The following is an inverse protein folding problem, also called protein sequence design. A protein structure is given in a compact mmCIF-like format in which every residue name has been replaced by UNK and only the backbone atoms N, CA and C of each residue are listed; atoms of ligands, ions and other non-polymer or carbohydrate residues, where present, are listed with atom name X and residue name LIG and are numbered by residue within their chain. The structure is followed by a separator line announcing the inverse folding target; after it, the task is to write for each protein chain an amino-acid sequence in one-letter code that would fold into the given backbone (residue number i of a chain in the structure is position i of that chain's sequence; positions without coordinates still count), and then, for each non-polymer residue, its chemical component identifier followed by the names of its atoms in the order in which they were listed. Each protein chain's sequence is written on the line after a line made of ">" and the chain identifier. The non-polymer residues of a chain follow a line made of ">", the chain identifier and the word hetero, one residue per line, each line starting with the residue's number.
data_IF_373838981085
#
_entry.id   IF_373838981085
#
_cell.length_a   1.000
_cell.length_b   1.000
_cell.length_c   1.000
_cell.angle_alpha   90.00
_cell.angle_beta   90.00
_cell.angle_gamma   90.00
#
_symmetry.space_group_name_H-M   'P 1'
#
loop_
_entity.id
_entity.type
_entity.pdbx_description
1 polymer ?
#
# COMPACT_ATOMS: atom_id res chain seq x y z
N UNK A 1 -28.66 24.16 37.51
CA UNK A 1 -27.98 23.54 37.98
C UNK A 1 -28.04 22.30 36.50
N UNK A 2 -27.09 22.21 35.76
CA UNK A 2 -26.97 21.36 34.84
C UNK A 2 -25.87 20.97 34.94
N UNK A 3 -25.60 19.34 34.95
CA UNK A 3 -24.27 18.41 35.40
C UNK A 3 -23.96 18.14 33.76
N UNK A 4 -22.72 19.04 33.59
CA UNK A 4 -21.64 18.60 32.24
C UNK A 4 -21.00 17.46 33.18
N UNK A 5 -21.61 16.28 33.07
CA UNK A 5 -20.64 15.03 33.06
C UNK A 5 -19.61 14.89 31.82
N UNK A 6 -18.64 15.09 32.13
CA UNK A 6 -17.37 15.34 31.56
C UNK A 6 -17.26 13.82 30.78
N UNK A 7 -17.66 13.47 29.61
CA UNK A 7 -17.24 12.48 28.74
C UNK A 7 -15.59 11.85 28.98
N UNK A 8 -15.42 11.12 29.03
CA UNK A 8 -14.09 10.30 29.15
C UNK A 8 -13.58 10.52 27.70
N UNK A 9 -12.61 11.32 27.32
CA UNK A 9 -11.60 11.06 26.02
C UNK A 9 -10.87 9.85 26.27
N UNK A 10 -11.95 8.80 25.86
CA UNK A 10 -11.22 7.58 25.72
C UNK A 10 -10.52 7.38 24.65
N UNK A 11 -9.12 7.28 24.45
CA UNK A 11 -8.27 7.63 24.02
C UNK A 11 -8.86 7.24 22.42
N UNK A 12 -8.52 7.75 20.98
CA UNK A 12 -8.73 7.05 19.86
C UNK A 12 -7.17 7.02 19.66
N UNK A 13 -6.91 5.26 20.48
CA UNK A 13 -6.19 4.61 19.66
C UNK A 13 -6.52 3.09 18.99
N UNK A 14 -7.00 3.90 17.93
CA UNK A 14 -7.37 2.79 17.19
C UNK A 14 -6.97 3.32 15.18
N UNK A 15 -5.60 4.47 15.55
CA UNK A 15 -4.88 4.56 14.18
C UNK A 15 -4.01 2.96 14.55
N UNK A 16 -4.29 2.17 13.83
CA UNK A 16 -3.51 1.40 13.12
C UNK A 16 -1.89 0.94 12.55
N UNK A 17 -0.65 0.82 13.54
CA UNK A 17 0.23 1.18 12.42
C UNK A 17 0.46 0.97 11.43
N UNK A 18 0.11 -0.09 10.49
CA UNK A 18 0.48 -0.89 9.68
C UNK A 18 -0.18 0.10 8.00
N UNK A 19 -1.38 0.84 8.80
CA UNK A 19 -1.48 1.81 7.44
C UNK A 19 -1.45 3.42 8.09
N UNK A 20 -1.03 3.54 9.16
CA UNK A 20 -0.54 5.22 9.01
C UNK A 20 0.13 5.62 8.77
N UNK A 21 -0.15 6.86 7.26
CA UNK A 21 0.38 7.43 7.61
C UNK A 21 2.05 8.72 8.33
N UNK A 22 1.05 8.14 9.64
CA UNK A 22 1.92 8.72 10.48
C UNK A 22 3.05 8.22 10.60
N UNK A 23 3.25 6.69 10.66
CA UNK A 23 4.27 5.62 10.84
C UNK A 23 5.38 6.14 10.01
N UNK A 24 6.35 6.80 9.74
CA UNK A 24 6.88 7.44 9.20
C UNK A 24 8.24 6.07 8.93
N UNK A 25 8.11 6.12 8.15
CA UNK A 25 9.04 5.27 7.07
C UNK A 25 10.24 5.51 6.32
N UNK A 26 10.01 6.58 5.40
CA UNK A 26 10.58 7.13 4.14
C UNK A 26 10.93 8.48 4.33
N UNK A 27 11.93 8.88 3.54
CA UNK A 27 11.95 10.71 3.30
C UNK A 27 10.77 11.42 2.86
N UNK A 28 9.48 10.58 1.71
CA UNK A 28 8.48 11.31 1.32
C UNK A 28 7.95 11.40 2.51
N UNK A 29 7.03 10.87 3.23
CA UNK A 29 6.60 10.09 4.52
C UNK A 29 6.67 11.41 5.08
N UNK A 30 8.28 11.54 5.86
CA UNK A 30 8.69 12.18 6.65
C UNK A 30 7.65 14.08 6.23
N UNK A 31 8.58 14.00 5.12
CA UNK A 31 8.02 15.59 4.39
C UNK A 31 6.25 16.11 4.51
N UNK A 32 5.90 15.07 3.87
CA UNK A 32 3.99 14.81 4.06
C UNK A 32 3.84 15.19 5.71
N UNK A 33 4.49 14.42 6.59
CA UNK A 33 3.92 14.46 7.93
C UNK A 33 4.07 15.95 8.61
N UNK A 34 5.33 16.52 8.22
CA UNK A 34 5.40 18.05 8.37
C UNK A 34 4.25 18.82 8.11
N UNK A 35 4.56 19.03 6.63
CA UNK A 35 3.45 19.61 6.83
C UNK A 35 2.08 19.68 7.10
N UNK A 36 1.25 18.25 7.10
CA UNK A 36 0.32 17.94 8.33
C UNK A 36 0.36 18.32 9.47
N UNK A 37 1.68 18.28 10.55
CA UNK A 37 1.44 18.97 11.51
C UNK A 37 1.67 20.34 12.04
N UNK A 38 2.07 21.03 11.05
CA UNK A 38 1.86 22.62 10.77
C UNK A 38 1.02 22.90 10.53
N UNK A 39 0.16 22.44 9.51
CA UNK A 39 -1.49 22.82 9.21
C UNK A 39 -2.57 22.38 10.46
N UNK A 40 -1.65 21.16 10.90
CA UNK A 40 -2.63 20.88 12.39
C UNK A 40 -2.72 22.10 13.67
N UNK A 41 -1.85 22.28 14.09
CA UNK A 41 -0.69 23.65 14.61
C UNK A 41 -1.44 24.69 14.59
N UNK A 42 -1.24 24.94 12.84
CA UNK A 42 -2.20 26.06 12.81
C UNK A 42 -3.72 26.29 12.43
N UNK A 43 -4.34 25.33 12.36
CA UNK A 43 -5.55 25.16 12.85
C UNK A 43 -6.11 25.39 13.61
N UNK A 44 -5.68 24.57 14.92
CA UNK A 44 -5.98 24.63 16.36
C UNK A 44 -5.81 26.32 16.90
N UNK A 45 -4.81 26.76 16.52
CA UNK A 45 -4.47 28.28 16.69
C UNK A 45 -5.75 28.97 16.10
N UNK A 46 -5.99 28.96 15.07
CA UNK A 46 -7.32 29.57 14.64
C UNK A 46 -8.42 29.58 14.95
N UNK A 47 -8.50 28.23 15.44
CA UNK A 47 -9.51 27.76 15.78
C UNK A 47 -10.26 27.92 17.31
N UNK A 48 -8.78 27.76 18.47
CA UNK A 48 -8.77 28.90 19.33
C UNK A 48 -9.44 30.60 19.39
N UNK A 49 -8.42 31.11 18.34
CA UNK A 49 -8.70 32.52 17.71
C UNK A 49 -10.13 33.01 17.61
N UNK A 50 -10.71 32.59 16.91
CA UNK A 50 -11.94 32.32 16.01
C UNK A 50 -12.92 32.50 17.14
N UNK A 51 -12.77 31.07 18.24
CA UNK A 51 -13.98 30.71 19.09
C UNK A 51 -13.84 31.70 20.42
N UNK A 52 -12.04 32.20 20.60
CA UNK A 52 -12.25 33.27 21.46
C UNK A 52 -12.90 34.77 21.46
N UNK A 53 -12.47 35.13 19.87
CA UNK A 53 -12.83 36.47 19.84
C UNK A 53 -14.40 35.94 19.64
N UNK A 54 -15.15 35.05 19.22
CA UNK A 54 -16.85 34.69 19.30
C UNK A 54 -17.53 34.76 20.84
N UNK A 55 -16.58 34.50 21.27
CA UNK A 55 -17.12 34.70 22.91
C UNK A 55 -17.00 35.56 23.88
N UNK A 56 -15.60 36.37 23.14
CA UNK A 56 -15.48 37.72 23.90
C UNK A 56 -16.62 38.48 23.40
N UNK A 57 -16.60 39.14 22.08
CA UNK A 57 -17.39 39.77 21.26
C UNK A 57 -19.06 39.34 21.51
N UNK A 58 -19.58 37.99 22.14
CA UNK A 58 -20.82 38.08 22.56
C UNK A 58 -21.19 38.10 23.93
N UNK A 59 -20.05 37.61 25.03
CA UNK A 59 -20.31 37.78 25.84
C UNK A 59 -19.65 38.62 27.00
N UNK A 60 -18.39 38.90 25.78
CA UNK A 60 -17.93 40.28 27.66
C UNK A 60 -18.20 41.56 26.61
N UNK A 61 -17.87 42.07 25.46
CA UNK A 61 -18.32 43.36 25.03
C UNK A 61 -19.66 43.26 23.88
N UNK A 62 -20.65 42.93 24.14
CA UNK A 62 -22.07 43.18 23.16
C UNK A 62 -22.26 44.43 22.76
N UNK A 63 -22.37 44.47 21.46
CA UNK A 63 -23.20 45.69 21.40
C UNK A 63 -21.52 46.98 21.21
N UNK A 64 -20.41 47.03 21.41
CA UNK A 64 -19.16 47.56 21.82
C UNK A 64 -18.19 48.14 20.24
N UNK A 65 -18.82 47.21 19.54
CA UNK A 65 -18.02 47.13 18.38
C UNK A 65 -18.92 48.07 17.42
N UNK A 66 -17.78 49.09 16.79
CA UNK A 66 -18.33 49.70 16.06
C UNK A 66 -18.04 49.47 14.31
N UNK A 67 -19.35 49.98 13.36
CA UNK A 67 -19.42 49.46 12.13
C UNK A 67 -17.91 49.06 11.26
N UNK A 68 -16.88 50.21 11.90
CA UNK A 68 -15.60 50.54 10.89
C UNK A 68 -14.57 49.05 11.73
N UNK A 69 -14.74 48.43 12.70
CA UNK A 69 -14.34 48.07 13.40
C UNK A 69 -14.99 46.56 12.99
N UNK A 70 -16.02 46.40 12.65
CA UNK A 70 -16.90 45.29 12.48
C UNK A 70 -15.81 44.89 10.90
N UNK A 71 -16.43 46.22 10.01
CA UNK A 71 -15.85 45.67 8.82
C UNK A 71 -14.37 45.27 8.54
N UNK A 72 -13.28 45.98 9.39
CA UNK A 72 -12.01 45.59 9.50
C UNK A 72 -11.89 44.02 9.92
N UNK A 73 -12.41 43.54 10.94
CA UNK A 73 -12.33 42.01 11.52
C UNK A 73 -12.79 41.36 10.40
N UNK A 74 -13.78 41.86 9.95
CA UNK A 74 -14.39 41.14 8.70
C UNK A 74 -13.73 40.72 6.89
N UNK A 75 -13.13 41.77 6.59
CA UNK A 75 -12.10 41.80 5.35
C UNK A 75 -10.72 41.71 6.36
N UNK A 76 -10.11 41.79 7.15
CA UNK A 76 -9.13 41.62 7.63
C UNK A 76 -9.31 40.49 7.91
N UNK A 77 -9.73 39.55 9.06
CA UNK A 77 -9.75 38.27 9.62
C UNK A 77 -10.36 36.88 8.59
N UNK A 78 -11.43 37.58 7.74
CA UNK A 78 -12.16 36.83 7.08
C UNK A 78 -11.91 36.93 5.25
N UNK A 79 -11.25 37.73 4.61
CA UNK A 79 -10.55 37.45 3.19
C UNK A 79 -9.41 37.42 3.53
N UNK A 80 -8.17 39.03 3.87
CA UNK A 80 -6.93 38.50 3.64
C UNK A 80 -6.24 37.78 4.38
N UNK A 81 -6.69 37.59 6.10
CA UNK A 81 -5.67 36.09 6.46
C UNK A 81 -5.64 35.14 6.34
N UNK A 82 -6.99 34.67 5.58
CA UNK A 82 -6.72 33.00 4.87
C UNK A 82 -6.63 32.87 3.54
N UNK A 83 -6.83 34.00 2.55
CA UNK A 83 -5.96 34.01 1.84
C UNK A 83 -4.48 34.31 1.73
N UNK A 84 -3.92 35.06 2.74
CA UNK A 84 -2.23 34.79 2.31
C UNK A 84 -1.95 33.51 3.21
N UNK A 85 -2.61 32.97 4.00
CA UNK A 85 -2.37 31.74 4.96
C UNK A 85 -2.31 30.54 3.49
N UNK A 86 -3.63 30.01 3.33
CA UNK A 86 -3.86 29.37 2.24
C UNK A 86 -2.90 29.26 0.89
N UNK A 87 -3.00 30.77 1.00
CA UNK A 87 -1.44 30.82 -0.51
C UNK A 87 -0.15 30.78 -0.24
N UNK A 88 0.10 30.85 1.17
CA UNK A 88 1.64 30.30 1.37
C UNK A 88 1.66 28.39 1.45
N UNK A 89 0.54 28.05 2.57
CA UNK A 89 0.53 26.86 2.30
C UNK A 89 0.11 26.20 1.01
N UNK A 90 -0.47 26.89 -0.04
CA UNK A 90 -0.46 26.15 -1.87
C UNK A 90 0.91 25.72 -2.14
N UNK A 91 1.91 27.02 -1.82
CA UNK A 91 3.00 27.08 -2.44
C UNK A 91 3.93 25.99 -1.80
N UNK A 92 3.48 26.01 -0.05
CA UNK A 92 4.32 25.55 0.34
C UNK A 92 3.93 23.27 -0.20
N UNK A 93 2.93 23.26 -0.12
CA UNK A 93 2.49 21.66 -0.98
C UNK A 93 2.65 21.37 -2.08
N UNK A 94 2.76 22.27 -2.99
CA UNK A 94 3.30 22.27 -3.92
C UNK A 94 4.49 22.36 -4.13
N UNK A 95 5.49 22.51 -3.16
CA UNK A 95 6.90 22.62 -3.41
C UNK A 95 6.85 21.20 -3.12
N UNK A 96 6.36 20.70 -1.91
CA UNK A 96 6.67 19.13 -1.48
C UNK A 96 5.65 17.96 -2.15
N UNK A 97 5.61 18.34 -3.46
CA UNK A 97 4.55 17.23 -4.41
C UNK A 97 5.53 16.05 -4.86
N UNK A 98 5.84 15.34 -5.02
CA UNK A 98 6.82 13.91 -5.93
C UNK A 98 7.08 14.68 -7.18
N UNK A 99 8.34 14.91 -7.31
CA UNK A 99 8.69 15.06 -8.56
C UNK A 99 8.62 13.23 -9.43
N UNK A 100 7.08 13.41 -10.42
CA UNK A 100 6.72 12.26 -11.07
C UNK A 100 7.99 11.75 -12.42
N UNK A 101 9.43 12.61 -11.79
CA UNK A 101 10.84 12.27 -13.24
C UNK A 101 11.58 12.03 -12.56
N UNK A 102 11.93 12.10 -10.93
CA UNK A 102 12.67 11.72 -10.11
C UNK A 102 13.78 10.24 -9.75
N UNK A 103 14.43 10.19 -10.73
CA UNK A 103 15.07 8.49 -11.14
C UNK A 103 15.19 8.08 -9.81
N UNK A 104 15.37 6.74 -9.74
CA UNK A 104 15.52 5.92 -8.65
C UNK A 104 17.17 5.95 -8.84
N UNK A 105 17.86 5.03 -7.65
CA UNK A 105 19.41 4.94 -7.52
C UNK A 105 19.69 3.34 -8.67
N UNK A 106 18.92 2.92 -9.23
CA UNK A 106 20.21 1.91 -10.05
C UNK A 106 18.32 0.95 -9.98
N UNK A 107 17.61 0.87 -8.84
CA UNK A 107 16.67 -0.13 -9.09
C UNK A 107 15.57 0.21 -9.85
N UNK A 108 14.78 -0.17 -10.63
CA UNK A 108 13.53 -0.04 -10.97
C UNK A 108 12.71 -1.36 -10.59
N UNK A 109 11.28 -0.76 -10.42
CA UNK A 109 10.10 -1.82 -9.85
C UNK A 109 9.44 -1.56 -10.51
N UNK A 110 8.79 -2.57 -11.49
CA UNK A 110 7.48 -2.32 -12.36
C UNK A 110 6.33 -2.55 -11.61
N UNK A 111 5.24 -2.56 -11.42
CA UNK A 111 3.98 -2.81 -10.58
C UNK A 111 2.80 -2.80 -12.02
N UNK A 112 2.40 -3.73 -12.00
CA UNK A 112 1.15 -3.64 -13.04
C UNK A 112 -0.41 -3.82 -11.84
N UNK A 113 -1.06 -3.17 -11.96
CA UNK A 113 -2.36 -3.37 -11.28
C UNK A 113 -3.60 -4.26 -11.82
N UNK A 114 -3.75 -5.18 -11.32
CA UNK A 114 -4.48 -6.39 -12.04
C UNK A 114 -6.28 -6.24 -10.95
N UNK A 115 -7.08 -6.74 -11.50
CA UNK A 115 -8.28 -6.90 -10.82
C UNK A 115 -8.12 -8.41 -9.96
N UNK A 116 -7.78 -8.96 -8.60
CA UNK A 116 -7.33 -7.46 -7.91
C UNK A 116 -6.04 -8.05 -7.13
N UNK A 117 -5.00 -7.74 -7.95
CA UNK A 117 -3.63 -8.06 -7.41
C UNK A 117 -2.69 -7.65 -7.93
N UNK A 118 -1.56 -7.20 -7.42
CA UNK A 118 -0.43 -6.68 -7.60
C UNK A 118 0.80 -7.59 -8.77
N UNK A 119 0.94 -7.62 -9.74
CA UNK A 119 2.36 -7.88 -10.71
C UNK A 119 3.19 -7.29 -10.46
N UNK A 120 4.25 -7.52 -9.70
CA UNK A 120 5.21 -7.06 -9.51
C UNK A 120 6.57 -7.60 -10.47
N UNK A 121 7.57 -6.92 -10.79
CA UNK A 121 8.79 -7.13 -11.63
C UNK A 121 10.19 -6.50 -11.44
N UNK A 122 11.35 -6.76 -10.66
CA UNK A 122 12.36 -5.89 -10.38
C UNK A 122 13.24 -6.58 -11.45
N UNK A 123 13.75 -5.14 -11.82
CA UNK A 123 14.61 -4.84 -13.11
C UNK A 123 16.05 -3.89 -12.22
N UNK A 124 16.70 -4.66 -11.85
CA UNK A 124 18.07 -4.48 -11.79
C UNK A 124 18.44 -3.78 -12.75
N UNK A 125 19.89 -3.15 -12.40
CA UNK A 125 20.56 -2.34 -13.47
C UNK A 125 21.65 -3.27 -14.20
N UNK A 126 21.17 -2.95 -15.84
CA UNK A 126 21.62 -3.80 -16.73
C UNK A 126 21.20 -5.19 -17.45
N UNK A 127 19.46 -4.87 -16.58
CA UNK A 127 18.97 -6.59 -16.46
C UNK A 127 18.23 -6.50 -17.93
N UNK A 128 18.56 -8.30 -18.60
CA UNK A 128 18.18 -8.20 -19.52
C UNK A 128 16.40 -8.91 -19.70
N UNK A 129 15.72 -8.91 -18.47
CA UNK A 129 14.41 -9.27 -17.89
C UNK A 129 14.06 -9.22 -16.54
N UNK A 130 12.99 -9.57 -16.87
CA UNK A 130 12.68 -9.04 -15.06
C UNK A 130 12.47 -10.20 -14.10
N UNK A 131 12.95 -10.08 -12.77
CA UNK A 131 12.33 -10.91 -11.70
C UNK A 131 10.96 -10.75 -11.41
N UNK A 132 10.17 -11.43 -11.72
CA UNK A 132 8.89 -12.08 -11.93
C UNK A 132 8.09 -11.87 -10.18
N UNK A 133 7.56 -11.44 -9.24
CA UNK A 133 6.91 -11.71 -8.00
C UNK A 133 5.30 -11.29 -8.20
N UNK A 134 4.79 -10.89 -6.81
CA UNK A 134 3.07 -10.58 -6.72
C UNK A 134 2.65 -10.48 -5.71
N UNK A 135 2.21 -9.58 -4.73
CA UNK A 135 1.31 -8.66 -3.66
C UNK A 135 2.87 -8.56 -2.72
N UNK A 136 3.89 -8.35 -2.93
CA UNK A 136 4.94 -8.27 -1.70
C UNK A 136 5.96 -7.55 -2.37
N UNK A 137 6.47 -6.13 -2.15
CA UNK A 137 7.45 -5.59 -2.74
C UNK A 137 8.54 -5.75 -1.42
N UNK A 138 9.52 -5.74 -1.72
CA UNK A 138 10.66 -5.55 -1.19
C UNK A 138 12.02 -4.49 -1.21
N UNK A 139 12.56 -3.61 -0.18
CA UNK A 139 12.98 -2.87 -1.16
C UNK A 139 14.37 -2.18 0.19
N UNK A 140 15.42 -2.24 -0.55
CA UNK A 140 16.87 -1.54 0.72
C UNK A 140 16.43 -0.11 1.26
N UNK A 141 16.88 -0.15 2.17
CA UNK A 141 16.75 0.77 3.08
C UNK A 141 18.23 1.80 2.17
N UNK A 142 17.80 3.29 2.70
CA UNK A 142 19.14 4.30 2.25
C UNK A 142 18.87 4.74 0.85
N UNK A 143 18.14 3.41 -0.41
CA UNK A 143 18.32 4.22 -1.54
C UNK A 143 17.04 4.11 -2.10
N UNK A 144 16.67 5.17 -3.22
CA UNK A 144 15.45 5.71 -3.77
C UNK A 144 15.06 4.47 -5.08
N UNK A 145 14.10 3.15 -4.48
CA UNK A 145 13.31 3.08 -5.81
C UNK A 145 13.07 3.76 -6.82
N UNK A 146 12.62 3.35 -8.24
CA UNK A 146 11.87 3.70 -8.78
C UNK A 146 10.64 2.76 -8.98
N UNK A 147 9.25 3.59 -8.83
CA UNK A 147 8.17 2.68 -9.18
C UNK A 147 7.65 3.10 -10.88
N UNK A 148 7.51 2.06 -11.82
CA UNK A 148 6.92 2.01 -13.09
C UNK A 148 5.55 1.82 -12.59
N UNK A 149 4.73 2.42 -12.82
CA UNK A 149 3.00 1.87 -12.60
C UNK A 149 2.01 1.76 -13.79
N UNK A 150 1.23 0.79 -14.13
CA UNK A 150 0.24 0.72 -14.70
C UNK A 150 -0.71 -0.65 -14.39
N UNK A 151 -2.01 -0.59 -15.25
CA UNK A 151 -3.07 -1.35 -15.13
C UNK A 151 -3.25 -1.75 -15.85
N UNK A 152 -4.10 -3.25 -15.83
CA UNK A 152 -4.78 -4.11 -16.81
C UNK A 152 -5.94 -3.52 -17.57
N UNK A 153 -6.81 -3.18 -16.59
CA UNK A 153 -8.26 -2.90 -16.82
C UNK A 153 -9.12 -1.23 -16.16
N UNK A 154 -8.83 -1.57 -15.15
CA UNK A 154 -9.12 0.04 -14.65
C UNK A 154 -8.28 0.76 -13.80
N UNK A 155 -8.24 2.18 -13.62
CA UNK A 155 -7.41 2.52 -12.63
C UNK A 155 -7.40 1.95 -11.25
N UNK A 156 -6.07 2.05 -11.13
CA UNK A 156 -5.69 1.82 -9.17
C UNK A 156 -4.64 2.71 -8.80
N UNK A 157 -4.76 2.59 -7.52
CA UNK A 157 -3.55 3.84 -6.87
C UNK A 157 -2.56 3.09 -6.57
N UNK A 158 -1.28 3.07 -6.69
CA UNK A 158 -0.29 2.54 -5.71
C UNK A 158 0.41 3.47 -4.50
N UNK A 159 0.20 2.49 -3.31
CA UNK A 159 0.50 3.91 -2.07
C UNK A 159 0.34 2.81 -1.06
N UNK A 160 2.26 3.15 -0.19
CA UNK A 160 2.39 2.84 1.31
C UNK A 160 2.76 3.69 1.71
N UNK A 161 1.66 3.78 2.97
CA UNK A 161 1.42 5.52 3.41
C UNK A 161 2.51 5.09 3.88
N UNK A 162 3.54 4.77 4.54
CA UNK A 162 4.65 5.03 5.52
C UNK A 162 5.73 4.92 4.64
N UNK A 163 5.59 5.29 3.36
CA UNK A 163 7.13 5.28 2.93
C UNK A 163 6.94 7.01 1.69
N UNK A 164 5.45 7.41 1.03
CA UNK A 164 5.05 8.44 0.33
C UNK A 164 3.68 8.18 0.25
N UNK A 165 3.56 9.23 -0.74
CA UNK A 165 2.74 9.54 -1.52
C UNK A 165 1.63 8.78 -2.42
N UNK A 166 0.61 9.06 -2.81
CA UNK A 166 0.52 7.72 -4.17
C UNK A 166 0.74 8.05 -5.21
N UNK A 167 -0.05 7.32 -5.90
CA UNK A 167 0.47 6.86 -7.58
C UNK A 167 -0.66 6.53 -8.58
N UNK A 168 -1.45 7.47 -9.02
CA UNK A 168 -2.35 6.79 -10.26
C UNK A 168 -1.74 6.03 -11.40
N UNK A 169 -2.62 4.86 -11.17
CA UNK A 169 -2.57 3.72 -12.25
C UNK A 169 -3.29 3.98 -13.55
N UNK A 170 -3.01 3.69 -15.20
CA UNK A 170 -4.14 3.69 -15.93
C UNK A 170 -3.89 3.01 -16.99
N UNK A 171 -4.73 2.06 -17.49
CA UNK A 171 -4.70 1.12 -18.24
C UNK A 171 -4.15 2.32 -19.35
N UNK A 172 -3.14 1.73 -20.14
CA UNK A 172 -2.48 1.88 -21.31
C UNK A 172 -1.17 3.05 -21.25
N UNK A 173 -1.55 3.58 -20.09
CA UNK A 173 -0.09 5.05 -19.61
C UNK A 173 0.07 3.99 -18.48
N UNK A 174 1.70 4.79 -18.69
CA UNK A 174 2.92 4.52 -17.46
C UNK A 174 2.78 5.75 -16.54
N UNK A 175 2.83 5.57 -15.30
CA UNK A 175 3.01 6.49 -14.41
C UNK A 175 4.47 5.97 -13.65
N UNK A 176 4.84 6.81 -12.55
CA UNK A 176 5.79 6.91 -11.85
C UNK A 176 5.73 7.33 -11.03
N UNK A 177 6.68 7.10 -9.56
CA UNK A 177 6.58 7.74 -8.43
C UNK A 177 8.24 6.70 -8.08
N UNK A 178 8.81 7.57 -6.87
CA UNK A 178 10.18 7.14 -6.51
C UNK A 178 9.81 7.57 -5.09
N UNK A 179 10.69 6.13 -4.43
CA UNK A 179 10.36 5.99 -3.11
C UNK A 179 11.31 5.87 -2.70
N UNK A 180 11.86 6.48 -1.20
CA UNK A 180 12.99 6.21 -0.65
C UNK A 180 13.21 5.74 0.89
N UNK A 181 13.06 4.65 1.47
CA UNK A 181 12.90 3.70 2.39
C UNK A 181 13.64 4.28 3.33
N UNK A 182 14.04 5.13 4.57
CA UNK A 182 14.52 5.39 5.66
C UNK A 182 15.12 3.99 6.79
N UNK A 183 13.96 3.12 6.97
CA UNK A 183 13.72 1.99 8.37
C UNK A 183 13.23 0.97 7.59
N UNK A 184 13.92 0.10 8.36
CA UNK A 184 14.00 -1.49 8.10
C UNK A 184 12.74 -1.73 9.11
N UNK A 185 11.35 -2.54 7.95
CA UNK A 185 10.12 -3.05 8.51
C UNK A 185 8.83 -3.63 7.32
N UNK A 186 8.28 -3.95 8.07
CA UNK A 186 6.90 -4.29 7.10
C UNK A 186 5.96 -3.49 7.47
N UNK A 187 5.56 -2.73 5.81
CA UNK A 187 4.46 -1.79 5.89
C UNK A 187 3.21 -2.33 4.80
N UNK A 188 2.31 -1.80 5.42
CA UNK A 188 0.88 -2.22 4.22
C UNK A 188 0.82 -1.35 2.81
N UNK A 189 0.91 -1.85 1.80
CA UNK A 189 0.61 -0.71 0.53
C UNK A 189 -0.91 -1.06 0.44
N UNK A 190 -2.02 -0.71 -0.68
CA UNK A 190 -3.10 -0.71 -1.08
C UNK A 190 -3.31 0.15 -2.03
N UNK A 191 -3.94 -0.77 -2.70
CA UNK A 191 -4.84 0.39 -3.53
C UNK A 191 -5.64 1.25 -3.20
N UNK A 192 -5.54 2.68 -3.17
CA UNK A 192 -6.10 3.66 -3.06
C UNK A 192 -6.71 4.35 -4.16
N UNK A 193 -7.71 3.64 -5.34
CA UNK A 193 -8.62 4.20 -5.95
C UNK A 193 -9.20 3.21 -6.37
N UNK A 194 -10.60 3.44 -6.34
CA UNK A 194 -12.13 2.52 -6.87
C UNK A 194 -11.60 1.66 -7.64
N UNK A 195 -11.60 0.31 -7.39
CA UNK A 195 -11.05 -0.59 -8.75
C UNK A 195 -12.46 -1.74 -9.03
N UNK A 196 -13.27 -1.87 -8.19
CA UNK A 196 -14.25 -2.76 -8.36
C UNK A 196 -14.74 -3.82 -6.98
N UNK A 197 -15.33 -4.53 -7.14
CA UNK A 197 -15.91 -5.10 -5.90
C UNK A 197 -14.95 -5.87 -4.57
N UNK A 198 -13.36 -6.11 -5.34
CA UNK A 198 -12.58 -6.29 -4.40
C UNK A 198 -11.44 -5.39 -3.93
N UNK A 199 -11.54 -4.11 -4.19
CA UNK A 199 -10.95 -2.95 -3.96
C UNK A 199 -10.57 -3.15 -2.40
N UNK A 200 -11.77 -3.08 -1.07
CA UNK A 200 -10.64 -3.19 -0.49
C UNK A 200 -10.24 -4.22 -0.09
N UNK A 201 -9.73 -5.46 -0.33
CA UNK A 201 -8.99 -6.47 -0.90
C UNK A 201 -7.59 -6.53 -0.99
N UNK A 202 -7.65 -5.49 -1.85
CA UNK A 202 -6.46 -5.11 -2.76
C UNK A 202 -5.38 -4.67 -2.02
N UNK A 203 -4.72 -5.20 -1.52
CA UNK A 203 -3.03 -4.83 -0.32
C UNK A 203 -2.12 -6.16 -0.80
N UNK A 204 -0.62 -5.15 -0.53
CA UNK A 204 0.16 -5.70 -0.22
C UNK A 204 1.22 -5.50 0.50
N UNK A 205 2.12 -6.52 0.75
CA UNK A 205 3.25 -5.84 1.77
C UNK A 205 4.51 -5.09 1.62
N UNK A 206 4.99 -4.36 2.02
CA UNK A 206 6.11 -3.47 1.85
C UNK A 206 7.03 -3.93 2.58
N UNK A 207 8.57 -4.92 2.22
CA UNK A 207 9.17 -5.01 3.56
C UNK A 207 10.30 -4.14 3.07
N UNK A 208 10.83 -3.54 4.03
CA UNK A 208 12.38 -2.48 3.49
C UNK A 208 13.08 -3.35 4.82
N UNK A 209 14.38 -3.97 3.96
CA UNK A 209 15.52 -4.17 4.57
C UNK A 209 17.13 -3.47 4.58
N UNK A 210 18.07 -3.91 4.91
CA UNK A 210 19.39 -3.76 4.70
C UNK A 210 19.67 -4.56 2.90
N UNK A 211 20.39 -3.47 2.79
CA UNK A 211 21.19 -3.55 1.14
C UNK A 211 21.00 -5.11 1.17
N UNK A 212 22.58 -5.72 1.90
CA UNK A 212 22.62 -6.89 1.86
C UNK A 212 21.59 -8.27 1.75
N UNK A 213 20.73 -7.84 2.56
CA UNK A 213 19.45 -8.73 2.80
C UNK A 213 18.64 -8.46 1.36
N UNK A 214 18.47 -7.21 0.90
CA UNK A 214 17.81 -7.41 -0.54
C UNK A 214 18.10 -7.86 -1.18
N UNK A 215 19.83 -7.82 -2.12
CA UNK A 215 20.55 -8.56 -2.70
C UNK A 215 20.52 -9.64 -2.33
N UNK A 216 20.36 -10.66 -1.44
CA UNK A 216 20.47 -12.33 -0.88
C UNK A 216 19.10 -12.66 -1.33
N UNK A 217 18.09 -11.70 -1.38
CA UNK A 217 16.60 -12.19 -1.39
C UNK A 217 16.21 -12.18 -2.76
N UNK A 218 16.19 -11.13 -3.42
CA UNK A 218 16.36 -10.82 -4.84
C UNK A 218 17.39 -11.65 -5.62
N UNK A 219 18.09 -12.24 -5.13
CA UNK A 219 19.17 -13.26 -5.88
C UNK A 219 18.64 -14.63 -5.78
N UNK A 220 17.40 -14.99 -4.85
CA UNK A 220 16.83 -16.31 -4.36
C UNK A 220 15.97 -16.06 -4.84
N UNK A 221 14.84 -14.64 -5.21
CA UNK A 221 13.90 -15.11 -6.19
C UNK A 221 14.29 -14.63 -7.77
N UNK A 222 14.80 -14.70 -8.14
CA UNK A 222 15.88 -14.83 -9.53
C UNK A 222 15.93 -16.78 -9.74
N UNK A 223 15.69 -17.21 -8.76
CA UNK A 223 16.12 -18.80 -8.92
C UNK A 223 14.40 -19.55 -9.58
N UNK A 224 14.80 -20.76 -9.79
CA UNK A 224 13.55 -21.34 -10.74
C UNK A 224 13.50 -21.33 -8.87
N UNK A 225 12.11 -22.55 -8.67
CA UNK A 225 11.64 -23.06 -7.87
C UNK A 225 12.50 -24.76 -7.55
N UNK A 226 12.33 -24.63 -5.85
CA UNK A 226 13.12 -25.86 -5.59
C UNK A 226 12.33 -26.86 -5.93
N UNK A 227 12.74 -28.20 -6.21
CA UNK A 227 12.29 -29.70 -6.06
C UNK A 227 11.65 -29.71 -4.72
N UNK A 228 10.76 -30.69 -5.23
CA UNK A 228 9.51 -31.01 -4.34
C UNK A 228 10.44 -32.06 -2.83
N UNK A 229 10.08 -31.23 -1.91
CA UNK A 229 11.35 -31.77 -0.62
C UNK A 229 10.84 -33.13 -0.08
N UNK A 230 9.41 -33.86 -0.33
CA UNK A 230 9.07 -35.12 0.32
C UNK A 230 8.16 -35.47 -0.71
N UNK A 231 7.76 -36.48 -0.35
CA UNK A 231 6.79 -36.81 -1.16
C UNK A 231 4.99 -36.70 -1.03
N UNK A 232 4.63 -36.10 0.23
CA UNK A 232 3.70 -35.21 0.33
C UNK A 232 3.56 -33.93 -0.92
N UNK A 233 4.71 -32.94 -0.81
CA UNK A 233 5.10 -32.02 -2.33
C UNK A 233 5.18 -32.44 -3.47
N UNK A 234 5.25 -33.87 -3.41
CA UNK A 234 5.62 -34.21 -4.79
C UNK A 234 4.23 -34.78 -5.14
N UNK A 235 3.43 -35.13 -4.40
CA UNK A 235 1.83 -35.63 -4.67
C UNK A 235 1.15 -34.05 -4.95
N UNK A 236 1.45 -32.96 -4.14
CA UNK A 236 0.90 -31.57 -4.21
C UNK A 236 1.29 -31.03 -5.80
N UNK A 237 2.62 -31.82 -6.07
CA UNK A 237 2.85 -30.78 -7.40
C UNK A 237 2.16 -31.78 -8.76
N UNK A 238 1.76 -32.85 -8.30
CA UNK A 238 1.03 -33.53 -9.50
C UNK A 238 -0.78 -33.00 -9.30
N UNK A 239 -1.27 -32.98 -8.54
CA UNK A 239 -2.23 -32.51 -8.02
C UNK A 239 -2.45 -31.31 -8.63
N UNK A 240 -1.02 -30.21 -8.61
CA UNK A 240 -1.27 -29.00 -9.28
C UNK A 240 -1.11 -29.11 -10.41
N UNK A 241 -0.79 -29.82 -11.35
CA UNK A 241 -0.99 -30.49 -12.95
C UNK A 241 -1.80 -31.13 -13.03
N UNK A 242 -2.63 -31.43 -12.56
CA UNK A 242 -4.02 -32.30 -12.84
C UNK A 242 -4.73 -31.27 -12.91
N UNK A 243 -4.82 -30.36 -12.01
CA UNK A 243 -5.66 -29.64 -11.68
C UNK A 243 -5.56 -28.41 -12.81
N UNK A 244 -5.19 -28.53 -13.75
CA UNK A 244 -4.52 -27.15 -14.47
C UNK A 244 -4.16 -26.11 -13.88
N UNK A 245 -3.78 -25.65 -12.70
CA UNK A 245 -3.15 -24.69 -12.19
C UNK A 245 -2.21 -23.63 -13.03
N UNK A 246 -0.98 -24.55 -13.44
CA UNK A 246 0.05 -24.01 -14.06
C UNK A 246 -0.42 -23.22 -15.80
N UNK A 247 -1.62 -23.59 -15.99
CA UNK A 247 -2.48 -22.29 -17.18
C UNK A 247 -2.63 -21.06 -16.75
N UNK A 248 -2.82 -20.82 -15.86
CA UNK A 248 -2.81 -19.55 -14.77
C UNK A 248 -1.57 -18.97 -14.06
N UNK A 249 -0.82 -19.90 -13.89
CA UNK A 249 0.06 -19.47 -13.09
C UNK A 249 1.49 -20.17 -13.52
N UNK A 250 2.12 -19.27 -13.30
CA UNK A 250 3.82 -19.47 -13.84
C UNK A 250 4.53 -20.21 -12.17
N UNK A 251 5.52 -21.39 -12.18
CA UNK A 251 6.76 -22.15 -11.32
C UNK A 251 7.32 -22.34 -12.17
N UNK A 252 8.47 -21.10 -11.94
CA UNK A 252 9.63 -21.47 -12.64
C UNK A 252 10.79 -22.65 -12.48
N UNK A 253 11.38 -23.02 -13.85
CA UNK A 253 11.91 -24.41 -13.64
C UNK A 253 11.08 -25.44 -14.10
N UNK A 254 9.61 -24.74 -14.03
CA UNK A 254 8.80 -26.28 -14.16
C UNK A 254 7.85 -26.45 -15.75
N UNK A 255 6.99 -27.02 -15.93
CA UNK A 255 5.85 -26.57 -17.51
C UNK A 255 5.09 -25.45 -16.90
N UNK A 256 4.85 -24.76 -15.58
CA UNK A 256 3.98 -23.92 -15.57
C UNK A 256 4.48 -22.53 -15.80
N UNK A 257 3.73 -22.31 -16.85
CA UNK A 257 3.85 -20.86 -17.47
C UNK A 257 2.55 -20.21 -17.71
N UNK A 258 1.92 -20.44 -17.19
CA UNK A 258 1.04 -19.56 -17.04
C UNK A 258 1.15 -17.95 -16.68
N UNK A 259 0.44 -16.87 -17.18
CA UNK A 259 0.46 -15.29 -16.80
C UNK A 259 -0.53 -14.93 -15.94
N UNK A 260 -1.61 -15.47 -15.83
CA UNK A 260 -3.08 -14.69 -16.05
C UNK A 260 -3.28 -14.55 -14.37
N UNK A 261 -2.59 -15.53 -13.56
CA UNK A 261 -2.68 -15.01 -11.79
C UNK A 261 -1.08 -14.84 -11.70
N UNK A 262 -0.70 -14.97 -10.54
CA UNK A 262 0.34 -14.78 -9.90
C UNK A 262 1.32 -15.27 -10.39
N UNK A 263 2.60 -15.31 -10.33
CA UNK A 263 3.81 -16.14 -10.30
C UNK A 263 4.21 -17.09 -8.97
N UNK A 264 4.16 -17.73 -8.99
CA UNK A 264 3.97 -18.87 -7.74
C UNK A 264 5.37 -19.35 -7.05
N UNK A 265 6.45 -19.00 -8.30
CA UNK A 265 8.02 -19.85 -8.16
C UNK A 265 7.99 -19.64 -6.60
N UNK A 266 7.86 -18.58 -5.85
CA UNK A 266 8.33 -18.31 -4.10
C UNK A 266 7.16 -18.06 -3.31
N UNK A 267 5.90 -19.14 -3.71
CA UNK A 267 4.74 -18.38 -3.04
C UNK A 267 5.03 -18.46 -1.43
N UNK A 268 5.41 -19.65 -1.05
CA UNK A 268 5.33 -20.12 0.44
C UNK A 268 6.53 -19.16 1.19
N UNK A 269 7.19 -18.80 0.43
CA UNK A 269 8.19 -17.29 1.23
C UNK A 269 7.29 -15.51 1.53
N UNK A 270 6.35 -15.68 1.01
CA UNK A 270 4.96 -14.66 0.62
C UNK A 270 4.55 -14.16 2.41
N UNK A 271 4.35 -12.95 2.35
CA UNK A 271 4.05 -13.02 4.46
C UNK A 271 2.16 -13.23 4.27
N UNK A 272 1.35 -12.97 2.75
CA UNK A 272 0.13 -12.97 2.52
C UNK A 272 -0.21 -14.10 1.33
N UNK A 273 -1.49 -14.30 1.46
CA UNK A 273 -2.25 -14.75 0.00
C UNK A 273 -3.47 -13.65 -0.44
N UNK A 274 -3.60 -14.23 -1.52
CA UNK A 274 -4.60 -13.37 -1.94
C UNK A 274 -4.65 -11.91 -2.04
N UNK A 275 -3.44 -11.08 -2.15
CA UNK A 275 -3.21 -10.07 -2.00
C UNK A 275 -3.59 -9.24 -0.54
N UNK A 276 -2.71 -9.78 0.60
CA UNK A 276 -2.87 -9.10 2.09
C UNK A 276 -4.21 -9.80 2.57
N UNK A 277 -5.01 -10.51 1.97
CA UNK A 277 -6.18 -11.14 2.26
C UNK A 277 -6.46 -12.08 3.84
N UNK A 278 -5.34 -13.25 3.82
CA UNK A 278 -5.03 -13.99 4.80
C UNK A 278 -3.56 -14.08 5.09
N UNK A 279 -2.98 -14.45 5.87
CA UNK A 279 -1.39 -15.26 6.13
C UNK A 279 -0.88 -15.98 5.41
N UNK A 280 0.33 -16.41 5.36
CA UNK A 280 0.77 -17.88 4.54
C UNK A 280 0.84 -18.83 5.54
N UNK A 281 -0.81 -19.75 5.85
CA UNK A 281 -0.38 -20.44 6.52
C UNK A 281 -0.99 -22.18 5.86
N UNK A 282 -1.27 -23.08 6.00
CA UNK A 282 -1.70 -23.98 5.49
C UNK A 282 -3.28 -24.04 5.26
N UNK A 283 -3.55 -23.63 6.40
CA UNK A 283 -5.38 -24.01 7.02
C UNK A 283 -5.85 -22.45 5.59
N UNK A 284 -4.86 -21.61 5.59
CA UNK A 284 -5.45 -20.38 4.71
C UNK A 284 -5.01 -20.30 3.37
N UNK A 285 -4.01 -21.07 2.75
CA UNK A 285 -3.72 -21.66 1.62
C UNK A 285 -4.72 -23.10 0.94
N UNK A 286 -5.05 -23.59 2.21
CA UNK A 286 -6.42 -24.42 1.16
C UNK A 286 -7.66 -23.93 1.54
N UNK A 287 -8.00 -23.35 2.91
CA UNK A 287 -9.14 -21.83 2.08
C UNK A 287 -9.25 -21.44 1.16
N UNK A 288 -8.42 -20.59 1.00
CA UNK A 288 -8.21 -19.77 -0.71
C UNK A 288 -8.46 -20.35 -1.84
N UNK A 289 -7.98 -21.70 -1.39
CA UNK A 289 -8.09 -22.88 -2.74
C UNK A 289 -9.59 -23.19 -3.09
N UNK A 290 -10.13 -23.16 -2.13
CA UNK A 290 -11.79 -23.59 -2.40
C UNK A 290 -12.39 -22.57 -2.08
N UNK A 291 -12.51 -21.94 -1.19
CA UNK A 291 -13.52 -20.72 -1.23
C UNK A 291 -12.93 -19.28 -1.75
N UNK A 292 -11.98 -19.58 -2.72
CA UNK A 292 -11.73 -18.24 -3.20
C UNK A 292 -12.53 -17.06 -3.40
N UNK A 293 -13.36 -17.44 -4.15
CA UNK A 293 -14.60 -16.42 -4.23
C UNK A 293 -15.77 -15.70 -2.72
N UNK A 294 -16.04 -16.28 -2.05
CA UNK A 294 -16.08 -16.09 -0.71
C UNK A 294 -15.23 -15.60 -0.40
N UNK A 295 -14.11 -16.15 -0.21
CA UNK A 295 -12.90 -14.89 0.22
C UNK A 295 -12.86 -13.45 0.13
N UNK A 296 -12.66 -13.54 -1.43
CA UNK A 296 -12.43 -12.04 -2.34
C UNK A 296 -13.56 -12.29 -3.52
N UNK A 297 -14.70 -11.27 -3.51
CA UNK A 297 -15.50 -11.56 -5.03
C UNK A 297 -15.07 -11.24 -6.22
N UNK A 298 -15.54 -11.42 -6.99
CA UNK A 298 -15.66 -11.58 -8.85
C UNK A 298 -13.76 -11.34 -8.87
N UNK A 299 -13.39 -12.08 -7.96
CA UNK A 299 -11.56 -12.61 -8.48
C UNK A 299 -11.65 -13.68 -9.55
N UNK A 300 -11.28 -14.03 -10.48
CA UNK A 300 -10.95 -14.75 -12.07
C UNK A 300 -10.24 -16.26 -11.54
N UNK A 301 -9.57 -16.41 -10.10
CA UNK A 301 -9.40 -17.93 -9.85
C UNK A 301 -10.63 -18.25 -9.34
N UNK A 302 -11.18 -19.45 -9.97
CA UNK A 302 -12.28 -20.46 -9.48
C UNK A 302 -11.99 -20.74 -8.31
N UNK A 303 -12.60 -21.61 -7.53
CA UNK A 303 -12.88 -22.22 -6.32
C UNK A 303 -12.62 -23.70 -6.53
N UNK A 304 -11.94 -24.49 -6.13
CA UNK A 304 -11.70 -25.68 -6.70
C UNK A 304 -12.31 -27.01 -5.36
N UNK A 305 -13.31 -27.82 -5.48
CA UNK A 305 -13.56 -28.88 -4.70
C UNK A 305 -13.14 -29.71 -4.85
N UNK A 306 -11.83 -29.91 -4.05
CA UNK A 306 -10.51 -31.30 -4.10
C UNK A 306 -11.19 -32.05 -2.92
N UNK A 307 -10.68 -33.51 -2.98
CA UNK A 307 -10.47 -34.32 -1.84
C UNK A 307 -9.60 -33.45 -0.81
N UNK A 308 -10.28 -34.12 0.46
CA UNK A 308 -9.18 -33.50 1.44
C UNK A 308 -7.23 -33.42 1.74
N UNK A 309 -6.89 -34.85 1.18
CA UNK A 309 -5.50 -35.14 1.25
C UNK A 309 -5.43 -34.52 -0.46
N UNK A 310 -5.42 -34.59 -1.38
CA UNK A 310 -5.43 -33.76 -2.32
C UNK A 310 -4.87 -32.55 -2.15
N UNK A 311 -5.86 -32.02 -1.33
CA UNK A 311 -6.05 -30.15 -0.93
C UNK A 311 -5.13 -29.72 -0.22
N UNK A 312 -4.40 -31.14 1.19
CA UNK A 312 -3.79 -31.07 2.06
C UNK A 312 -2.21 -31.07 1.26
N UNK A 313 -1.92 -31.78 0.45
CA UNK A 313 -0.90 -32.65 -0.29
C UNK A 313 -0.35 -31.00 -1.37
N UNK A 314 -1.33 -30.54 -1.96
CA UNK A 314 -1.70 -29.46 -2.43
C UNK A 314 -0.81 -28.04 -2.10
N UNK A 315 -1.35 -27.57 -0.65
CA UNK A 315 -1.41 -26.63 -0.03
C UNK A 315 0.07 -26.80 0.51
N UNK A 316 0.73 -27.94 0.78
CA UNK A 316 1.98 -28.35 1.57
C UNK A 316 3.00 -28.22 0.15
N UNK A 317 2.21 -28.57 -0.57
CA UNK A 317 3.63 -28.36 -2.27
C UNK A 317 3.97 -26.46 -2.49
N UNK A 318 2.21 -26.22 -2.52
CA UNK A 318 2.80 -24.41 -2.47
C UNK A 318 3.37 -23.82 -1.53
N UNK A 319 3.09 -24.34 0.18
CA UNK A 319 3.73 -23.66 1.37
C UNK A 319 5.21 -24.00 1.29
N UNK A 320 5.80 -25.06 0.03
CA UNK A 320 7.33 -25.49 0.19
C UNK A 320 7.84 -25.02 -1.08
N UNK A 321 7.06 -23.86 -1.85
CA UNK A 321 8.12 -23.27 -2.94
C UNK A 321 8.29 -21.87 -2.46
N UNK A 322 9.72 -21.72 -1.86
CA UNK A 322 10.30 -20.79 -0.88
C UNK A 322 11.50 -20.36 -1.71
#
# INVERSE_FOLDING_TARGET
>A
MSVFRGLPLLGLAGCGQAQSSLNIAGQDAGSIAELFWVMLAGAVVLWLAVNGAFYVMSRVLPGRIDQRHAARLLVGGGIILPTVILTALLVWGLALLPDPRRPGDGLVVRVTGEQWWWRVEYWPEGASAPIVTANEIRLPVGERTEFRLTSDRVIHSFWIPALGGKMDMFPGRETMISLHPDKVGTYRGQCAEFCGASHAWMAFSAVTMERADFDAWLAAQAADAAPPADPAATRGKAVFAQQGCGACHAIRGTEAVGTVGPDLTHIGSRLSIGAGRSPMTLDDLSAWITHTEALKPEVRMPSYDLPEDDLADLAHYLKGLK
#
